data_IF_417183350439
#
_entry.id   IF_417183350439
#
_cell.length_a   1.000
_cell.length_b   1.000
_cell.length_c   1.000
_cell.angle_alpha   90.00
_cell.angle_beta   90.00
_cell.angle_gamma   90.00
#
_symmetry.space_group_name_H-M   'P 1'
#
loop_
_entity.id
_entity.type
_entity.pdbx_description
1 polymer ?
#
# COMPACT_ATOMS: atom_id res chain seq x y z
N UNK A 1 -15.09 4.34 25.29
CA UNK A 1 -14.59 4.77 24.23
C UNK A 1 -13.71 3.38 23.70
N UNK A 2 -13.91 3.25 22.21
CA UNK A 2 -13.96 1.61 22.03
C UNK A 2 -12.10 1.72 22.00
N UNK A 3 -11.25 0.61 22.25
CA UNK A 3 -9.75 0.05 22.32
C UNK A 3 -10.17 -1.20 21.96
N UNK A 4 -8.67 -1.56 21.24
CA UNK A 4 -8.51 -2.87 20.69
C UNK A 4 -8.29 -3.63 22.33
N UNK A 5 -9.19 -5.16 21.65
CA UNK A 5 -9.53 -5.98 22.76
C UNK A 5 -7.78 -6.69 22.50
N UNK A 6 -7.35 -7.03 21.79
CA UNK A 6 -5.97 -7.83 21.59
C UNK A 6 -5.28 -7.55 22.58
N UNK A 7 -4.79 -8.54 22.91
CA UNK A 7 -3.45 -8.63 24.33
C UNK A 7 -2.48 -7.88 23.34
N UNK A 8 -1.78 -6.80 24.39
CA UNK A 8 -0.62 -5.89 24.10
C UNK A 8 -1.25 -4.82 23.21
N UNK A 9 -2.15 -4.98 22.85
CA UNK A 9 -2.80 -3.61 21.49
C UNK A 9 -2.83 -2.86 21.96
N UNK A 10 -2.36 -1.55 22.10
CA UNK A 10 -2.59 -0.02 22.61
C UNK A 10 -3.48 0.81 21.75
N UNK A 11 -3.77 0.29 20.70
CA UNK A 11 -4.73 1.35 19.55
C UNK A 11 -5.98 1.12 20.53
N UNK A 12 -6.84 2.87 20.19
CA UNK A 12 -7.59 3.08 20.36
C UNK A 12 -8.15 4.26 19.53
N UNK A 13 -9.81 4.42 19.61
CA UNK A 13 -10.42 5.12 18.91
C UNK A 13 -10.15 6.54 19.57
N UNK A 14 -9.82 7.04 20.58
CA UNK A 14 -9.94 8.44 21.38
C UNK A 14 -8.56 7.95 21.94
N UNK A 15 -7.69 9.25 22.23
CA UNK A 15 -6.48 9.60 23.19
C UNK A 15 -5.57 8.72 22.54
N UNK A 16 -5.07 8.60 21.40
CA UNK A 16 -4.39 8.19 20.64
C UNK A 16 -2.82 8.16 21.19
N UNK A 17 -1.93 7.11 21.59
CA UNK A 17 -0.40 7.50 21.35
C UNK A 17 0.37 8.20 19.98
N UNK A 18 1.31 9.01 20.29
CA UNK A 18 1.77 9.89 19.19
C UNK A 18 2.52 8.56 18.25
N UNK A 19 2.65 7.21 19.15
CA UNK A 19 3.20 6.20 17.95
C UNK A 19 1.43 5.76 16.83
N UNK A 20 0.82 5.33 17.44
CA UNK A 20 -0.04 5.41 16.96
C UNK A 20 -0.68 6.30 15.59
N UNK A 21 -0.38 8.20 15.63
CA UNK A 21 -0.94 8.79 15.22
C UNK A 21 -0.06 8.90 14.10
N UNK A 22 1.30 8.30 14.18
CA UNK A 22 2.17 8.57 13.14
C UNK A 22 2.02 7.60 12.38
N UNK A 23 1.30 6.09 12.88
CA UNK A 23 1.18 5.03 12.43
C UNK A 23 0.16 5.98 10.74
N UNK A 24 -0.81 6.02 11.63
CA UNK A 24 -1.95 6.62 11.02
C UNK A 24 -1.81 7.62 9.98
N UNK A 25 -0.91 8.25 9.69
CA UNK A 25 -0.07 8.78 8.47
C UNK A 25 0.14 8.11 7.49
N UNK A 26 -0.40 7.31 7.64
CA UNK A 26 0.66 5.92 6.81
C UNK A 26 -0.56 5.05 6.36
N UNK A 27 -0.97 4.47 7.72
CA UNK A 27 -2.44 3.44 7.54
C UNK A 27 -3.15 3.44 8.11
N UNK A 28 -4.58 3.64 7.27
CA UNK A 28 -5.68 3.93 8.04
C UNK A 28 -6.17 2.69 9.08
N UNK A 29 -6.48 2.97 10.42
CA UNK A 29 -7.18 1.91 11.30
C UNK A 29 -7.91 1.89 11.72
N UNK A 30 -8.93 1.02 11.10
CA UNK A 30 -10.24 0.39 11.24
C UNK A 30 -10.39 -0.24 12.60
N UNK A 31 -11.74 0.47 13.21
CA UNK A 31 -12.00 -0.89 14.54
C UNK A 31 -13.20 -1.58 13.88
N UNK A 32 -13.24 -3.06 13.95
CA UNK A 32 -13.94 -4.52 13.40
C UNK A 32 -14.61 -5.11 14.76
N UNK A 33 -15.81 -5.12 15.25
CA UNK A 33 -16.56 -5.57 16.08
C UNK A 33 -16.64 -7.06 16.01
N UNK A 34 -16.79 -7.95 16.90
CA UNK A 34 -16.54 -9.25 16.96
C UNK A 34 -18.03 -9.44 16.24
N UNK A 35 -17.58 -10.64 15.29
CA UNK A 35 -19.48 -11.04 14.97
C UNK A 35 -20.39 -11.39 15.57
N UNK A 36 -21.40 -11.60 14.88
CA UNK A 36 -22.66 -11.82 15.50
C UNK A 36 -23.00 -13.72 16.07
N UNK A 37 -22.27 -14.18 14.44
CA UNK A 37 -22.62 -15.60 14.51
C UNK A 37 -21.11 -15.61 15.17
N UNK A 38 -21.88 -17.20 15.91
CA UNK A 38 -21.33 -17.73 17.05
C UNK A 38 -19.94 -18.44 16.77
N UNK A 39 -20.04 -19.27 15.06
CA UNK A 39 -18.60 -20.40 14.68
C UNK A 39 -18.27 -19.23 14.84
N UNK A 40 -18.25 -18.39 13.97
CA UNK A 40 -16.97 -17.16 13.24
C UNK A 40 -16.40 -16.55 14.51
N UNK A 41 -17.60 -16.21 16.06
CA UNK A 41 -16.69 -15.77 16.73
C UNK A 41 -15.97 -16.49 17.79
N UNK A 42 -16.82 -17.77 17.93
CA UNK A 42 -15.62 -18.67 18.33
C UNK A 42 -14.37 -18.89 17.49
N UNK A 43 -14.24 -18.45 16.70
CA UNK A 43 -12.87 -18.56 15.58
C UNK A 43 -12.04 -17.68 15.78
N UNK A 44 -12.63 -16.50 16.09
CA UNK A 44 -11.56 -15.19 16.35
C UNK A 44 -11.17 -15.23 17.78
N UNK A 45 -12.16 -15.77 18.91
CA UNK A 45 -11.75 -15.73 20.16
C UNK A 45 -10.41 -16.78 20.74
N UNK A 46 -10.45 -18.48 19.45
CA UNK A 46 -9.53 -19.06 19.50
C UNK A 46 -8.00 -18.87 18.82
N UNK A 47 -8.74 -17.89 17.73
CA UNK A 47 -7.17 -17.53 17.41
C UNK A 47 -6.96 -15.86 18.24
N UNK A 48 -7.42 -15.11 19.22
CA UNK A 48 -6.61 -14.42 19.52
C UNK A 48 -6.58 -15.05 21.27
N UNK A 49 -6.75 -16.38 21.58
CA UNK A 49 -6.95 -17.27 22.79
C UNK A 49 -7.34 -16.15 23.53
N UNK A 50 -8.69 -15.82 23.26
CA UNK A 50 -9.08 -15.05 24.24
C UNK A 50 -10.45 -15.85 24.34
N UNK A 51 -10.90 -16.05 26.55
CA UNK A 51 -12.18 -16.40 26.77
C UNK A 51 -13.12 -15.57 27.06
N UNK A 52 -14.05 -15.97 26.55
CA UNK A 52 -15.79 -15.51 26.12
C UNK A 52 -15.75 -14.72 27.46
N UNK A 53 -15.63 -15.12 28.49
CA UNK A 53 -16.21 -14.45 29.99
C UNK A 53 -15.13 -12.84 30.32
N UNK A 54 -13.80 -12.95 29.16
CA UNK A 54 -13.25 -11.88 29.73
C UNK A 54 -13.77 -10.68 28.93
N UNK A 55 -14.46 -10.72 28.26
CA UNK A 55 -14.74 -9.46 26.93
C UNK A 55 -15.52 -8.79 27.32
N UNK A 56 -15.49 -7.21 27.31
CA UNK A 56 -16.61 -6.40 27.19
C UNK A 56 -17.53 -6.38 26.50
N UNK A 57 -18.53 -5.58 26.38
CA UNK A 57 -19.96 -5.31 25.93
C UNK A 57 -19.88 -5.50 24.55
N UNK A 58 -19.23 -4.52 23.94
CA UNK A 58 -18.68 -3.77 22.48
C UNK A 58 -17.33 -4.01 22.24
N UNK A 59 -16.61 -5.48 22.12
CA UNK A 59 -15.30 -5.74 21.71
C UNK A 59 -14.98 -5.30 20.53
N UNK A 60 -13.65 -5.01 20.08
CA UNK A 60 -13.38 -4.14 18.78
C UNK A 60 -11.96 -5.06 18.57
N UNK A 61 -11.98 -5.46 17.64
CA UNK A 61 -10.31 -5.75 16.82
C UNK A 61 -10.13 -4.61 15.91
N UNK A 62 -8.62 -3.94 16.00
CA UNK A 62 -8.19 -3.11 14.46
C UNK A 62 -7.80 -3.81 13.83
N UNK A 63 -7.54 -3.31 12.87
CA UNK A 63 -7.08 -3.47 11.35
C UNK A 63 -5.71 -3.74 11.16
N UNK A 64 -5.27 -3.96 11.97
CA UNK A 64 -3.81 -4.67 12.06
C UNK A 64 -3.36 -5.86 12.37
N UNK A 65 -4.62 -6.43 12.88
CA UNK A 65 -4.41 -7.63 13.39
C UNK A 65 -5.39 -8.46 12.34
N UNK A 66 -5.45 -7.97 10.74
CA UNK A 66 -6.02 -9.02 9.74
C UNK A 66 -4.94 -8.29 8.68
N UNK A 67 -5.05 -9.44 7.37
CA UNK A 67 -4.51 -9.11 6.67
C UNK A 67 -4.88 -7.79 5.64
N UNK A 68 -4.09 -7.69 4.46
CA UNK A 68 -5.09 -6.68 3.71
C UNK A 68 -5.77 -7.29 2.80
N UNK A 69 -5.73 -8.57 2.85
CA UNK A 69 -6.06 -9.47 1.61
C UNK A 69 -7.66 -9.77 2.04
N UNK A 70 -7.90 -9.52 3.50
CA UNK A 70 -9.07 -10.17 4.63
C UNK A 70 -10.54 -9.11 4.21
N UNK A 71 -9.73 -7.75 3.55
CA UNK A 71 -10.59 -6.56 3.12
C UNK A 71 -11.16 -6.83 1.95
N UNK A 72 -12.49 -6.37 1.72
CA UNK A 72 -13.33 -6.32 0.21
C UNK A 72 -12.86 -4.77 0.34
N UNK A 73 -12.05 -4.38 -1.26
CA UNK A 73 -12.18 -3.46 -1.66
C UNK A 73 -13.04 -2.62 -2.28
N UNK A 74 -14.18 -2.76 -1.38
CA UNK A 74 -15.19 -1.60 -2.36
C UNK A 74 -14.96 -0.22 -2.28
N UNK A 75 -15.07 0.74 -3.30
CA UNK A 75 -14.50 2.22 -3.85
C UNK A 75 -15.08 2.70 -2.86
N UNK A 76 -16.83 2.40 -1.99
CA UNK A 76 -16.99 3.57 -1.21
C UNK A 76 -16.52 2.86 0.54
N UNK A 77 -16.41 1.39 0.55
CA UNK A 77 -15.75 1.03 1.92
C UNK A 77 -14.94 0.00 2.40
N UNK A 78 -14.01 0.37 3.22
CA UNK A 78 -13.15 -1.06 3.38
C UNK A 78 -14.07 -2.15 4.46
N UNK A 79 -14.80 -3.04 3.97
CA UNK A 79 -15.54 -4.26 5.14
C UNK A 79 -14.20 -5.16 4.52
N UNK A 80 -14.56 -6.00 6.10
CA UNK A 80 -13.91 -7.44 6.41
C UNK A 80 -14.57 -8.42 5.98
N UNK A 81 -13.67 -9.08 5.10
CA UNK A 81 -14.65 -10.54 4.48
C UNK A 81 -14.66 -11.28 5.43
N UNK A 82 -15.94 -12.22 4.87
CA UNK A 82 -16.73 -12.96 5.82
C UNK A 82 -15.56 -14.51 6.34
N UNK A 83 -14.47 -14.70 5.79
CA UNK A 83 -13.64 -15.41 6.11
C UNK A 83 -12.56 -14.71 6.79
N UNK A 84 -12.12 -13.14 6.83
CA UNK A 84 -11.57 -12.78 7.43
C UNK A 84 -11.21 -13.39 9.06
N UNK A 85 -10.25 -14.40 10.16
CA UNK A 85 -10.07 -14.42 11.26
C UNK A 85 -8.56 -13.62 11.19
N UNK A 86 -8.89 -12.78 12.84
CA UNK A 86 -7.54 -11.97 13.08
C UNK A 86 -6.22 -12.55 13.87
N UNK A 87 -5.27 -12.35 13.74
CA UNK A 87 -4.42 -13.16 14.56
C UNK A 87 -3.18 -11.97 15.62
N UNK A 88 -2.73 -12.15 16.46
CA UNK A 88 -1.79 -11.93 17.43
C UNK A 88 -0.66 -11.37 16.63
N UNK A 89 -0.04 -10.12 17.26
CA UNK A 89 1.03 -9.59 16.86
C UNK A 89 1.66 -9.75 18.17
N UNK A 90 2.69 -10.34 18.11
CA UNK A 90 3.20 -10.87 19.24
C UNK A 90 4.93 -9.85 18.61
N UNK A 91 5.23 -9.24 19.93
CA UNK A 91 6.37 -8.44 19.65
C UNK A 91 7.63 -8.97 19.21
N UNK A 92 8.03 -9.63 19.35
CA UNK A 92 9.08 -10.47 18.99
C UNK A 92 9.04 -11.00 17.32
N UNK A 93 7.79 -10.79 16.56
CA UNK A 93 7.94 -11.22 15.32
C UNK A 93 7.97 -9.82 13.95
N UNK A 94 8.58 -8.84 14.86
CA UNK A 94 8.85 -7.56 13.71
C UNK A 94 10.62 -8.00 13.62
N UNK A 95 10.44 -9.24 13.25
CA UNK A 95 11.81 -9.74 12.65
C UNK A 95 11.01 -10.37 11.50
N UNK A 96 11.84 -9.97 10.46
CA UNK A 96 12.05 -10.60 9.02
C UNK A 96 10.64 -11.67 8.20
N UNK A 97 9.37 -11.47 8.15
CA UNK A 97 9.38 -12.70 7.24
C UNK A 97 8.65 -12.07 6.47
N UNK A 98 9.56 -11.47 5.42
CA UNK A 98 9.35 -11.56 3.50
C UNK A 98 8.57 -12.88 3.48
N UNK A 99 7.34 -12.67 2.71
CA UNK A 99 7.16 -13.44 1.72
C UNK A 99 7.62 -15.06 1.37
N UNK A 100 6.57 -15.72 1.42
CA UNK A 100 6.45 -16.70 -0.37
C UNK A 100 6.89 -18.43 1.07
N UNK A 101 5.28 -19.27 1.24
CA UNK A 101 5.67 -20.63 0.34
C UNK A 101 4.01 -20.52 0.09
N UNK A 102 3.85 -20.49 -1.26
CA UNK A 102 3.05 -21.43 -2.32
C UNK A 102 2.88 -22.85 -2.18
N UNK A 103 2.08 -23.44 -1.66
CA UNK A 103 2.42 -24.89 -2.05
C UNK A 103 1.97 -25.30 -3.25
N UNK A 104 3.14 -26.07 -3.64
CA UNK A 104 3.05 -26.72 -5.11
C UNK A 104 2.00 -27.10 -5.44
N UNK A 105 1.40 -26.99 -6.86
CA UNK A 105 0.68 -27.83 -8.04
C UNK A 105 1.46 -27.59 -8.91
N UNK A 106 2.80 -28.49 -9.44
CA UNK A 106 3.04 -29.04 -10.61
C UNK A 106 1.95 -28.46 -12.07
N UNK A 107 1.82 -28.26 -13.01
CA UNK A 107 1.55 -28.42 -14.53
C UNK A 107 2.26 -27.64 -15.18
N UNK A 108 3.03 -28.39 -15.96
CA UNK A 108 3.41 -27.71 -17.35
C UNK A 108 2.66 -27.20 -18.25
N UNK A 109 2.79 -25.94 -18.46
CA UNK A 109 3.01 -25.67 -20.40
C UNK A 109 3.75 -24.55 -20.67
N UNK A 110 4.47 -24.45 -21.60
CA UNK A 110 5.22 -23.47 -22.60
C UNK A 110 4.18 -22.15 -23.32
N UNK A 111 4.14 -21.18 -23.03
CA UNK A 111 4.15 -20.35 -24.65
C UNK A 111 4.39 -18.95 -24.29
N UNK A 112 5.59 -18.64 -24.47
CA UNK A 112 6.19 -17.15 -24.89
C UNK A 112 5.47 -16.43 -25.87
N UNK A 113 4.83 -15.28 -25.58
CA UNK A 113 5.08 -13.98 -26.55
C UNK A 113 5.13 -13.20 -25.54
N UNK A 114 6.24 -12.47 -26.03
CA UNK A 114 6.88 -10.60 -26.07
C UNK A 114 5.90 -10.14 -27.22
N UNK A 115 4.83 -9.00 -26.27
CA UNK A 115 4.58 -7.94 -27.45
C UNK A 115 5.11 -6.79 -26.96
N UNK A 116 6.16 -5.73 -27.54
CA UNK A 116 6.43 -4.52 -27.86
C UNK A 116 5.33 -4.04 -28.48
N UNK A 117 4.62 -3.43 -27.43
CA UNK A 117 3.62 -2.25 -28.29
C UNK A 117 4.39 -0.84 -28.25
N UNK A 118 4.80 -0.14 -29.79
CA UNK A 118 5.26 1.03 -29.91
C UNK A 118 4.02 1.74 -29.46
N UNK A 119 4.19 3.54 -29.39
CA UNK A 119 3.12 4.55 -29.35
C UNK A 119 3.11 4.92 -30.85
N UNK A 120 1.88 4.94 -31.78
CA UNK A 120 1.84 5.81 -32.58
C UNK A 120 0.62 6.99 -32.84
N UNK A 121 0.75 7.97 -33.22
CA UNK A 121 -0.15 9.28 -32.79
C UNK A 121 -0.60 9.64 -34.31
N UNK A 122 -1.71 10.04 -34.59
CA UNK A 122 -2.22 9.83 -36.31
C UNK A 122 -3.90 10.13 -35.61
N UNK A 123 -4.15 11.60 -35.41
CA UNK A 123 -5.69 12.04 -35.80
C UNK A 123 -5.95 11.55 -37.42
N UNK A 124 -7.39 12.13 -37.37
CA UNK A 124 -8.21 12.43 -38.41
C UNK A 124 -9.71 12.21 -38.38
N UNK A 125 -10.51 13.05 -37.99
CA UNK A 125 -11.76 13.40 -38.25
C UNK A 125 -12.30 13.16 -39.98
N UNK A 126 -13.74 12.28 -39.96
CA UNK A 126 -14.71 12.73 -40.79
C UNK A 126 -16.36 12.65 -40.26
N UNK A 127 -17.27 13.26 -40.12
CA UNK A 127 -18.83 12.53 -40.14
C UNK A 127 -19.25 12.04 -42.10
N UNK A 128 -20.23 11.54 -41.61
CA UNK A 128 -21.49 12.19 -42.66
C UNK A 128 -22.79 10.87 -42.47
N UNK A 129 -23.87 11.24 -42.78
CA UNK A 129 -25.22 10.57 -42.22
C UNK A 129 -26.24 10.19 -43.16
N UNK A 130 -26.53 9.56 -43.49
CA UNK A 130 -28.02 8.92 -43.84
C UNK A 130 -28.84 8.26 -43.02
N UNK A 131 -30.29 8.49 -43.23
CA UNK A 131 -31.22 7.88 -42.34
C UNK A 131 -31.84 6.35 -43.38
N UNK A 132 -32.31 5.59 -42.51
CA UNK A 132 -33.25 4.28 -43.04
C UNK A 132 -33.72 3.41 -42.09
N UNK A 133 -34.78 2.92 -41.31
CA UNK A 133 -35.59 2.50 -41.13
C UNK A 133 -35.70 0.99 -40.86
N UNK A 134 -35.36 0.14 -39.81
CA UNK A 134 -35.76 -0.99 -40.10
C UNK A 134 -35.06 -2.02 -38.96
N UNK A 135 -35.78 -2.79 -38.02
CA UNK A 135 -35.86 -4.07 -37.08
C UNK A 135 -34.96 -3.98 -36.16
N UNK A 136 -35.66 -4.41 -35.18
CA UNK A 136 -34.77 -4.90 -34.04
C UNK A 136 -33.76 -5.88 -33.99
N UNK A 137 -32.34 -5.62 -33.88
CA UNK A 137 -31.71 -6.56 -33.45
C UNK A 137 -30.42 -6.08 -32.29
N UNK A 138 -30.95 -6.00 -31.10
CA UNK A 138 -30.00 -5.42 -30.22
C UNK A 138 -28.72 -6.94 -29.84
N UNK A 139 -28.32 -7.39 -30.98
CA UNK A 139 -26.85 -7.86 -30.40
C UNK A 139 -25.86 -7.50 -29.10
N UNK A 140 -25.99 -7.79 -28.11
CA UNK A 140 -25.23 -7.02 -26.85
C UNK A 140 -24.01 -7.75 -27.04
N UNK A 141 -23.71 -6.35 -27.87
CA UNK A 141 -21.79 -6.73 -28.00
C UNK A 141 -21.44 -5.48 -26.77
N UNK A 142 -20.82 -6.49 -25.88
CA UNK A 142 -20.38 -6.42 -24.79
C UNK A 142 -19.53 -4.99 -24.44
N UNK A 143 -20.08 -3.79 -24.82
CA UNK A 143 -19.27 -2.66 -24.17
C UNK A 143 -18.65 -3.19 -23.03
N UNK A 144 -17.35 -3.53 -23.14
CA UNK A 144 -16.64 -3.68 -22.17
C UNK A 144 -16.49 -2.61 -21.43
N UNK A 145 -16.42 -2.43 -20.22
CA UNK A 145 -16.36 -0.67 -19.38
C UNK A 145 -14.92 -0.67 -19.35
N UNK A 146 -15.34 0.17 -20.55
CA UNK A 146 -13.27 0.67 -20.90
C UNK A 146 -12.99 1.85 -19.01
N UNK A 147 -12.99 0.69 -18.35
CA UNK A 147 -12.38 1.70 -16.92
C UNK A 147 -11.16 2.43 -17.34
N UNK A 148 -10.80 4.10 -17.40
CA UNK A 148 -9.65 4.73 -17.41
C UNK A 148 -8.55 3.79 -16.51
N UNK A 149 -7.79 4.39 -17.41
CA UNK A 149 -6.28 3.33 -16.58
C UNK A 149 -6.11 3.79 -15.10
N UNK A 150 -6.47 5.24 -15.01
CA UNK A 150 -6.13 5.58 -13.89
C UNK A 150 -7.03 4.84 -12.43
N UNK A 151 -7.90 4.25 -12.66
CA UNK A 151 -9.05 3.53 -12.10
C UNK A 151 -8.32 2.03 -11.51
N UNK A 152 -7.88 1.59 -12.43
CA UNK A 152 -6.93 -0.16 -12.28
C UNK A 152 -5.98 0.59 -11.19
N UNK A 153 -5.23 1.98 -11.05
CA UNK A 153 -3.76 2.40 -9.92
C UNK A 153 -4.63 1.98 -8.39
N UNK A 154 -6.20 2.06 -8.39
CA UNK A 154 -6.66 2.27 -6.92
C UNK A 154 -6.74 0.96 -6.03
N UNK A 155 -6.16 -0.12 -6.66
CA UNK A 155 -6.31 -1.24 -5.25
C UNK A 155 -4.95 -1.34 -4.49
N UNK A 156 -5.79 -1.08 -3.30
CA UNK A 156 -5.23 -0.86 -1.79
C UNK A 156 -3.47 -1.79 -1.47
N UNK A 157 -3.33 -2.65 -2.30
CA UNK A 157 -2.74 -3.53 -2.63
C UNK A 157 -1.42 -2.76 -3.29
N UNK A 158 -1.31 -2.44 -4.18
CA UNK A 158 -0.76 -1.77 -5.22
C UNK A 158 0.01 -0.49 -4.87
N UNK A 159 -1.44 0.63 -4.42
CA UNK A 159 -1.17 1.54 -3.56
C UNK A 159 0.21 2.19 -2.50
N UNK A 160 -0.21 0.50 -1.72
CA UNK A 160 0.64 0.40 -0.18
C UNK A 160 1.83 0.04 -1.21
N UNK A 161 2.47 -0.55 -2.12
CA UNK A 161 3.27 -1.26 -2.47
C UNK A 161 4.15 -0.01 -2.92
N UNK A 162 3.42 0.78 -4.14
CA UNK A 162 3.67 2.04 -4.72
C UNK A 162 4.28 2.78 -3.64
N UNK A 163 3.75 3.13 -2.59
CA UNK A 163 4.05 4.03 -1.34
C UNK A 163 4.78 3.64 -0.34
N UNK A 164 5.17 2.12 -0.46
CA UNK A 164 6.60 1.23 0.29
C UNK A 164 7.85 1.85 -1.07
N UNK A 165 7.58 1.91 -2.04
CA UNK A 165 8.54 1.73 -3.02
C UNK A 165 8.65 3.33 -2.99
N UNK A 166 8.08 4.27 -3.31
CA UNK A 166 8.30 5.58 -3.09
C UNK A 166 8.99 6.08 -1.99
N UNK A 167 8.77 5.56 -0.82
CA UNK A 167 9.62 5.92 0.31
C UNK A 167 11.00 5.53 0.38
N UNK A 168 11.17 4.09 -0.12
CA UNK A 168 12.46 3.50 -0.24
C UNK A 168 13.29 4.47 -1.05
N UNK A 169 12.88 4.84 -2.15
CA UNK A 169 13.40 5.84 -3.33
C UNK A 169 13.46 7.02 -3.01
N UNK A 170 12.90 7.82 -1.88
CA UNK A 170 13.00 9.12 -1.48
C UNK A 170 13.94 8.98 -0.28
N UNK A 171 14.44 7.91 0.40
CA UNK A 171 15.17 7.64 1.20
C UNK A 171 16.80 7.24 0.19
N UNK A 172 16.43 6.57 -0.47
CA UNK A 172 17.92 6.58 -1.34
C UNK A 172 18.00 7.71 -2.09
N UNK A 173 17.36 8.62 -2.62
CA UNK A 173 17.79 9.73 -3.46
C UNK A 173 17.96 11.19 -1.96
N UNK A 174 17.25 11.00 -0.75
CA UNK A 174 18.46 11.70 0.64
C UNK A 174 19.52 11.41 0.96
N UNK A 175 20.11 10.17 0.77
CA UNK A 175 21.34 9.83 1.25
C UNK A 175 22.29 9.82 0.00
N UNK A 176 21.83 10.29 -1.45
CA UNK A 176 22.57 10.64 -2.01
C UNK A 176 23.03 11.95 -2.31
N UNK A 177 21.69 12.70 -2.40
CA UNK A 177 22.19 14.45 -1.45
C UNK A 177 22.84 14.36 -0.55
N UNK A 178 22.26 13.68 0.41
CA UNK A 178 23.43 14.06 1.85
C UNK A 178 25.02 13.32 1.40
N UNK A 179 25.13 12.84 0.63
CA UNK A 179 26.74 12.45 0.17
C UNK A 179 27.22 13.60 -0.82
N UNK A 180 25.97 14.08 -1.56
CA UNK A 180 26.96 14.89 -2.51
C UNK A 180 26.77 16.33 -2.26
N UNK A 181 26.19 16.36 -1.22
CA UNK A 181 26.69 18.06 -0.47
C UNK A 181 27.75 18.19 0.47
N UNK A 182 28.52 16.88 0.97
CA UNK A 182 29.32 16.83 1.66
C UNK A 182 30.14 16.52 0.95
N UNK A 183 30.35 16.57 -0.66
CA UNK A 183 31.38 16.38 -1.26
C UNK A 183 31.92 18.14 -1.61
N UNK A 184 30.84 18.31 -2.26
CA UNK A 184 30.26 19.43 -2.43
C UNK A 184 31.18 20.65 -1.74
N UNK A 185 31.44 20.60 -0.35
CA UNK A 185 31.63 21.08 1.18
C UNK A 185 33.16 21.14 0.75
N UNK A 186 33.71 19.73 0.63
CA UNK A 186 35.03 19.60 1.20
C UNK A 186 35.47 20.12 0.32
N UNK A 187 35.23 20.08 -1.10
CA UNK A 187 35.86 20.50 -2.42
C UNK A 187 35.46 22.28 -2.67
N UNK A 188 34.73 23.08 -1.68
CA UNK A 188 34.58 24.23 -1.59
C UNK A 188 35.82 24.79 -0.17
N UNK A 189 36.00 23.80 0.58
CA UNK A 189 37.00 24.24 1.52
C UNK A 189 38.41 24.23 1.08
N UNK A 190 38.54 22.93 0.32
CA UNK A 190 39.67 22.70 -0.51
C UNK A 190 40.30 24.43 -1.58
N UNK A 191 39.23 24.35 -2.16
CA UNK A 191 39.35 25.96 -3.08
C UNK A 191 39.64 27.19 -2.30
N UNK A 192 38.46 27.02 -1.03
CA UNK A 192 38.89 28.40 -0.61
C UNK A 192 40.30 28.12 0.54
N UNK A 193 41.09 27.10 0.88
CA UNK A 193 42.32 26.63 1.08
C UNK A 193 43.33 27.37 0.10
N UNK A 194 43.33 26.93 -1.15
CA UNK A 194 44.23 27.63 -2.00
C UNK A 194 44.05 28.38 -2.91
N UNK A 195 42.81 29.35 -2.95
CA UNK A 195 43.17 31.13 -2.80
C UNK A 195 43.81 31.63 -1.87
N UNK A 196 43.70 30.78 -0.58
CA UNK A 196 44.57 31.94 0.42
C UNK A 196 46.17 31.42 0.02
N UNK A 197 46.11 30.32 -0.33
CA UNK A 197 48.03 30.55 -0.62
C UNK A 197 48.56 30.97 -1.85
N UNK A 198 47.67 31.07 -2.82
CA UNK A 198 47.33 31.47 -4.35
C UNK A 198 48.03 33.36 -4.01
N UNK A 199 46.65 34.00 -2.53
CA UNK A 199 46.91 34.75 -2.31
C UNK A 199 48.28 35.36 -1.37
N UNK A 200 48.57 34.89 -0.69
CA UNK A 200 50.00 34.73 -0.04
C UNK A 200 51.16 34.70 -1.38
N UNK A 201 51.24 34.12 -2.32
CA UNK A 201 51.98 34.24 -3.18
C UNK A 201 52.34 35.21 -3.68
N UNK A 202 50.99 35.43 -4.51
CA UNK A 202 50.86 36.77 -5.07
C UNK A 202 51.14 37.82 -4.54
N UNK A 203 51.22 38.07 -3.07
CA UNK A 203 51.61 39.30 -2.20
C UNK A 203 52.79 39.14 -1.72
N UNK A 204 54.23 38.37 -2.04
CA UNK A 204 55.45 38.05 -2.10
C UNK A 204 56.06 38.63 -3.48
N UNK A 205 55.31 38.86 -4.48
CA UNK A 205 55.96 38.94 -5.91
C UNK A 205 55.69 40.50 -5.58
#
# INVERSE_FOLDING_TARGET
MPSCMVEFCKNRTSTKSRKQEDLEKTVKITFHVLPKNNIRRQLWLKSLQLDEASISKRPVVCSLHFKNEDFECSSFSRRLLPHAIPYIIVPNDICERSIDTHMEIEDKENSSLNLNLSLDDGTTSKMQKTDKSTEMNVSYVNRGTSVSPERIFNCPKKIYQLRKLMHKMRRKHAQEVRILKQRLQRKSTKIASLKVIIWKVKKKL
#
